data_IF_346759409526
#
_entry.id   IF_346759409526
#
_cell.length_a   1.000
_cell.length_b   1.000
_cell.length_c   1.000
_cell.angle_alpha   90.00
_cell.angle_beta   90.00
_cell.angle_gamma   90.00
#
_symmetry.space_group_name_H-M   'P 1'
#
loop_
_entity.id
_entity.type
_entity.pdbx_description
1 polymer ?
#
# COMPACT_ATOMS: atom_id res chain seq x y z
N UNK A 1 1.03 41.97 26.51
CA UNK A 1 -0.33 41.97 25.41
C UNK A 1 -1.19 41.38 24.66
N UNK A 2 -1.80 40.33 24.61
CA UNK A 2 -2.14 39.69 23.11
C UNK A 2 -1.44 39.21 21.88
N UNK A 3 -1.62 38.03 21.65
CA UNK A 3 -2.41 37.00 21.55
C UNK A 3 -2.22 35.62 21.76
N UNK A 4 -2.03 34.71 22.37
CA UNK A 4 -3.42 33.38 23.11
C UNK A 4 -3.50 33.15 21.23
N UNK A 5 -3.28 32.18 20.82
CA UNK A 5 -3.54 31.01 20.09
C UNK A 5 -2.79 29.86 19.96
N UNK A 6 -3.04 29.43 21.06
CA UNK A 6 -3.58 27.52 21.83
C UNK A 6 -4.26 26.87 19.98
N UNK A 7 -3.44 26.75 19.05
CA UNK A 7 -4.12 25.70 18.31
C UNK A 7 -3.05 24.83 17.79
N UNK A 8 -3.70 23.05 17.73
CA UNK A 8 -3.32 21.87 17.12
C UNK A 8 -1.37 21.73 17.83
N UNK A 9 -1.81 21.18 18.91
CA UNK A 9 -0.75 20.13 18.73
C UNK A 9 -1.10 18.77 18.11
N UNK A 10 -0.96 18.94 16.82
CA UNK A 10 -1.05 17.68 15.93
C UNK A 10 0.30 17.05 15.97
N UNK A 11 0.69 15.85 16.59
CA UNK A 11 1.92 14.83 16.15
C UNK A 11 2.78 14.98 14.95
N UNK A 12 3.69 15.33 14.87
CA UNK A 12 4.14 15.65 13.75
C UNK A 12 4.68 14.76 12.80
N UNK A 13 3.73 14.23 12.33
CA UNK A 13 3.65 13.46 11.45
C UNK A 13 5.23 13.13 10.74
N UNK A 14 6.23 13.09 11.22
CA UNK A 14 7.53 13.30 10.72
C UNK A 14 7.81 11.50 10.13
N UNK A 15 7.68 11.96 8.64
CA UNK A 15 8.18 10.68 7.36
C UNK A 15 9.03 11.00 6.43
N UNK A 16 9.89 9.90 6.89
CA UNK A 16 10.72 9.51 5.58
C UNK A 16 10.92 9.89 4.18
N UNK A 17 9.42 8.87 4.23
CA UNK A 17 9.06 8.36 2.88
C UNK A 17 7.56 8.28 3.07
N UNK A 18 6.92 8.71 1.58
CA UNK A 18 5.63 8.75 1.60
C UNK A 18 4.97 8.25 0.02
N UNK A 19 4.68 6.76 0.36
CA UNK A 19 4.13 5.71 -0.65
C UNK A 19 2.81 6.30 -0.96
N UNK A 20 2.77 6.38 -2.34
CA UNK A 20 1.69 6.36 -3.03
C UNK A 20 0.60 4.99 -3.69
N UNK A 21 -0.06 4.30 -3.42
CA UNK A 21 -0.54 3.04 -4.01
C UNK A 21 0.48 2.19 -3.25
N UNK A 22 -0.75 0.85 -2.76
CA UNK A 22 -0.59 -0.63 -2.35
C UNK A 22 0.03 -1.65 -3.06
N UNK A 23 0.17 -1.13 -4.21
CA UNK A 23 0.40 -2.04 -5.63
C UNK A 23 1.70 -2.71 -5.37
N UNK A 24 2.64 -4.07 -5.61
CA UNK A 24 3.57 -5.08 -5.75
C UNK A 24 4.82 -3.81 -5.53
N UNK A 25 5.07 -2.66 -6.56
CA UNK A 25 6.06 -2.25 -6.34
C UNK A 25 5.93 -1.27 -4.82
N UNK A 26 5.10 -0.72 -5.09
CA UNK A 26 4.49 0.45 -3.41
C UNK A 26 4.41 -0.23 -2.24
N UNK A 27 4.28 -1.51 -1.81
CA UNK A 27 4.70 -2.38 -0.86
C UNK A 27 6.07 -3.11 -1.05
N UNK A 28 6.65 -3.08 -2.18
CA UNK A 28 8.37 -3.55 -1.55
C UNK A 28 9.28 -2.04 -1.54
N UNK A 29 8.93 -1.23 -1.68
CA UNK A 29 9.59 0.25 -1.39
C UNK A 29 9.09 0.67 -0.07
N UNK A 30 7.92 0.48 0.12
CA UNK A 30 7.36 0.61 2.06
C UNK A 30 8.18 -0.17 2.54
N UNK A 31 8.51 -1.80 2.64
CA UNK A 31 9.22 -2.39 2.84
C UNK A 31 10.49 -2.41 3.50
N UNK A 32 10.89 -2.11 2.13
CA UNK A 32 12.44 -1.74 1.84
C UNK A 32 12.85 -0.47 2.86
N UNK A 33 12.35 0.50 2.47
CA UNK A 33 12.40 1.48 3.36
C UNK A 33 12.25 1.39 5.38
N UNK A 34 11.08 0.80 5.14
CA UNK A 34 11.21 -0.03 6.54
C UNK A 34 12.21 -0.64 7.52
N UNK A 35 12.56 -0.96 6.43
CA UNK A 35 13.51 -1.66 6.86
C UNK A 35 14.88 -1.20 6.91
N UNK A 36 15.51 -0.22 6.30
CA UNK A 36 16.06 0.69 6.48
C UNK A 36 15.93 1.68 7.78
N UNK A 37 14.95 1.53 8.74
CA UNK A 37 14.54 1.98 10.03
C UNK A 37 13.96 3.51 9.71
N UNK A 38 13.31 3.93 8.64
CA UNK A 38 12.96 4.51 7.78
C UNK A 38 11.74 4.49 8.26
N UNK A 39 10.78 6.35 8.80
CA UNK A 39 9.58 6.02 8.86
C UNK A 39 8.85 6.16 7.45
N UNK A 40 8.01 5.38 7.06
CA UNK A 40 7.13 5.01 5.86
C UNK A 40 5.30 5.57 5.78
N UNK A 41 5.43 6.54 5.52
CA UNK A 41 3.81 6.52 5.20
C UNK A 41 3.62 5.59 3.91
N UNK A 42 1.97 4.86 3.99
CA UNK A 42 1.86 4.27 2.67
C UNK A 42 0.44 4.84 2.99
N UNK A 43 -0.33 5.43 1.37
CA UNK A 43 -1.59 5.93 1.08
C UNK A 43 -2.53 5.48 0.02
N UNK A 44 -3.17 4.57 -0.37
CA UNK A 44 -4.16 3.45 -1.26
C UNK A 44 -5.58 4.41 -1.48
N UNK A 45 -5.97 4.31 -2.31
CA UNK A 45 -7.47 4.97 -2.78
C UNK A 45 -8.26 4.04 -2.67
N UNK A 46 -8.15 3.04 -2.56
CA UNK A 46 -8.87 1.57 -2.78
C UNK A 46 -8.80 1.05 -1.16
N UNK A 47 -10.13 0.54 -0.64
CA UNK A 47 -10.28 -0.16 0.63
C UNK A 47 -9.60 -1.28 0.77
N UNK A 48 -8.76 -2.18 -0.38
CA UNK A 48 -8.07 -3.28 -0.27
C UNK A 48 -6.62 -2.89 -0.97
N UNK A 49 -5.89 -3.42 0.24
CA UNK A 49 -4.30 -3.55 0.00
C UNK A 49 -3.79 -4.44 -0.95
N UNK A 50 -3.04 -3.66 -2.06
CA UNK A 50 -1.85 -5.08 -2.84
C UNK A 50 -2.68 -4.57 -4.30
N UNK A 51 -3.40 -3.38 -4.37
CA UNK A 51 -3.61 -2.47 -6.07
C UNK A 51 -4.22 -3.65 -6.46
N UNK A 52 -3.26 -3.22 -8.16
CA UNK A 52 -4.25 -4.10 -9.19
C UNK A 52 -3.71 -5.45 -9.65
N UNK A 53 -2.21 -5.82 -8.75
CA UNK A 53 -1.71 -7.35 -9.14
C UNK A 53 -2.86 -8.02 -8.01
N UNK A 54 -3.18 -7.89 -6.91
CA UNK A 54 -3.52 -9.15 -5.71
C UNK A 54 -5.13 -8.85 -6.11
N UNK A 55 -5.90 -7.62 -6.50
CA UNK A 55 -7.47 -7.77 -6.54
C UNK A 55 -7.92 -7.80 -7.93
N UNK A 56 -6.92 -7.25 -9.15
CA UNK A 56 -7.76 -6.83 -10.29
C UNK A 56 -7.12 -7.48 -11.56
N UNK A 57 -5.74 -8.63 -11.27
CA UNK A 57 -4.81 -7.97 -12.25
C UNK A 57 -3.76 -9.98 -11.54
N UNK A 58 -2.69 -9.98 -11.78
CA UNK A 58 -2.03 -11.34 -12.12
C UNK A 58 -2.63 -12.35 -11.46
N UNK A 59 -2.97 -12.46 -10.55
CA UNK A 59 -3.07 -13.32 -9.07
C UNK A 59 -3.88 -13.96 -9.95
N UNK A 60 -5.83 -13.09 -10.08
CA UNK A 60 -7.14 -13.86 -10.33
C UNK A 60 -6.75 -14.28 -11.94
N UNK A 61 -6.38 -14.03 -12.80
CA UNK A 61 -6.18 -14.16 -13.81
C UNK A 61 -5.06 -15.43 -14.15
N UNK A 62 -4.22 -16.16 -12.87
CA UNK A 62 -3.95 -16.80 -13.54
C UNK A 62 -4.49 -17.89 -12.26
N UNK A 63 -4.83 -17.86 -11.52
CA UNK A 63 -6.28 -18.82 -10.93
C UNK A 63 -6.90 -19.16 -11.94
N UNK A 64 -7.35 -18.13 -12.50
CA UNK A 64 -8.72 -18.85 -13.42
C UNK A 64 -7.95 -19.51 -14.29
N UNK A 65 -6.95 -19.11 -14.94
CA UNK A 65 -6.01 -19.73 -16.06
C UNK A 65 -6.20 -21.31 -15.36
N UNK A 66 -5.64 -21.34 -14.56
CA UNK A 66 -5.21 -22.93 -13.80
C UNK A 66 -6.23 -23.56 -13.72
N UNK A 67 -7.24 -22.97 -12.94
CA UNK A 67 -8.78 -23.89 -13.08
C UNK A 67 -9.16 -24.11 -13.81
N UNK A 68 -9.50 -23.43 -15.42
CA UNK A 68 -9.52 -24.15 -16.36
C UNK A 68 -8.73 -24.69 -17.22
N UNK A 69 -7.42 -25.12 -16.74
CA UNK A 69 -6.42 -26.16 -17.49
C UNK A 69 -6.48 -27.05 -16.28
N UNK A 70 -7.43 -27.24 -15.25
CA UNK A 70 -7.36 -28.19 -14.37
C UNK A 70 -8.91 -28.96 -14.76
N UNK A 71 -9.97 -28.01 -15.22
CA UNK A 71 -10.74 -28.97 -15.85
C UNK A 71 -11.38 -29.25 -17.07
N UNK A 72 -10.71 -28.82 -17.91
CA UNK A 72 -10.12 -29.77 -19.35
C UNK A 72 -9.08 -31.09 -19.47
N UNK A 73 -9.01 -31.26 -18.09
CA UNK A 73 -8.12 -31.86 -18.34
C UNK A 73 -8.57 -33.81 -17.22
N UNK A 74 -10.06 -32.92 -17.16
CA UNK A 74 -10.84 -34.49 -16.81
C UNK A 74 -11.93 -35.25 -17.96
#
# INVERSE_FOLDING_TARGET
MSASGDFMSSDDYDYDLFVIGSGPAGQRAAVQAAKLGKRVALAERQTVVGGVCLNTGTIPSKTLRAATMHFLRL
#
